data_IF_935643226539
#
_entry.id   IF_935643226539
#
_cell.length_a   1.000
_cell.length_b   1.000
_cell.length_c   1.000
_cell.angle_alpha   90.00
_cell.angle_beta   90.00
_cell.angle_gamma   90.00
#
_symmetry.space_group_name_H-M   'P 1'
#
loop_
_entity.id
_entity.type
_entity.pdbx_description
1 polymer ?
#
# COMPACT_ATOMS: atom_id res chain seq x y z
N UNK A 1 11.60 -8.06 15.68
CA UNK A 1 11.80 -8.25 14.48
C UNK A 1 9.86 -8.92 14.21
N UNK A 2 10.60 -7.57 12.57
CA UNK A 2 8.90 -6.90 12.33
C UNK A 2 8.79 -8.36 10.76
N UNK A 3 7.49 -8.97 11.12
CA UNK A 3 7.31 -9.85 9.97
C UNK A 3 7.23 -9.42 8.37
N UNK A 4 6.57 -7.95 8.85
CA UNK A 4 6.14 -7.17 7.29
C UNK A 4 6.93 -5.44 7.57
N UNK A 5 7.40 -5.20 6.52
CA UNK A 5 8.14 -3.81 6.40
C UNK A 5 7.27 -2.69 5.87
N UNK A 6 7.12 -1.81 5.89
CA UNK A 6 6.08 -0.28 5.64
C UNK A 6 6.88 0.87 5.71
N UNK A 7 7.02 1.62 4.78
CA UNK A 7 7.95 2.93 4.69
C UNK A 7 6.64 3.89 3.54
N UNK A 8 7.19 5.25 3.63
CA UNK A 8 6.60 5.73 3.08
C UNK A 8 8.00 6.76 2.62
N UNK A 9 8.25 6.97 1.43
CA UNK A 9 8.84 7.23 0.40
C UNK A 9 8.26 8.48 -0.66
N UNK A 10 8.25 9.59 -0.49
CA UNK A 10 7.49 10.48 -1.38
C UNK A 10 6.02 9.90 -1.04
N UNK A 11 5.83 9.67 -2.49
CA UNK A 11 4.42 9.27 -2.85
C UNK A 11 4.25 7.81 -3.13
N UNK A 12 5.32 6.90 -2.31
CA UNK A 12 5.51 5.46 -2.55
C UNK A 12 5.31 4.90 -1.21
N UNK A 13 4.38 3.88 -1.02
CA UNK A 13 4.69 3.03 -0.07
C UNK A 13 5.62 2.04 -0.27
N UNK A 14 6.69 1.79 0.25
CA UNK A 14 7.58 0.27 -0.01
C UNK A 14 7.27 -0.17 0.94
N UNK A 15 7.41 -2.00 0.13
CA UNK A 15 6.14 -2.84 1.55
C UNK A 15 6.85 -4.16 1.05
N UNK A 16 7.26 -4.66 1.81
CA UNK A 16 7.87 -6.33 1.44
C UNK A 16 7.98 -7.16 3.21
N UNK A 17 8.40 -8.22 2.68
CA UNK A 17 8.23 -9.48 3.64
C UNK A 17 9.39 -9.52 4.78
N UNK A 18 9.67 -9.44 6.24
CA UNK A 18 10.56 -9.45 6.78
C UNK A 18 11.03 -11.10 7.33
N UNK A 19 11.03 -10.92 8.69
CA UNK A 19 11.03 -12.40 9.41
C UNK A 19 10.13 -12.92 8.89
N UNK A 20 10.41 -14.29 8.93
CA UNK A 20 9.57 -15.61 8.13
C UNK A 20 8.58 -15.91 9.25
N UNK A 21 7.09 -15.84 8.84
CA UNK A 21 5.88 -15.45 9.35
C UNK A 21 4.73 -16.36 8.43
N UNK A 22 3.40 -16.85 9.58
CA UNK A 22 2.12 -16.62 8.59
C UNK A 22 1.59 -15.48 8.46
N UNK A 23 0.24 -15.85 7.72
CA UNK A 23 -0.39 -14.78 6.73
C UNK A 23 -0.98 -14.26 8.21
N UNK A 24 -1.87 -14.86 9.03
CA UNK A 24 -2.38 -14.80 10.31
C UNK A 24 -2.10 -13.51 11.32
N UNK A 25 -0.22 -13.98 11.08
CA UNK A 25 0.51 -13.00 12.02
C UNK A 25 0.86 -12.02 11.25
N UNK A 26 1.51 -11.70 9.93
CA UNK A 26 1.59 -11.01 8.73
C UNK A 26 0.75 -9.78 8.56
N UNK A 27 -0.46 -10.23 8.82
CA UNK A 27 -1.68 -9.26 8.60
C UNK A 27 -2.18 -8.50 9.54
N UNK A 28 -1.85 -8.97 10.70
CA UNK A 28 -2.08 -8.15 11.91
C UNK A 28 -0.78 -7.26 11.82
N UNK A 29 0.38 -7.56 12.15
CA UNK A 29 1.75 -6.68 12.04
C UNK A 29 1.89 -5.71 10.95
N UNK A 30 1.19 -5.67 9.49
CA UNK A 30 1.00 -5.12 8.29
C UNK A 30 0.27 -3.92 8.74
N UNK A 31 -1.22 -4.46 9.35
CA UNK A 31 -2.72 -3.55 9.79
C UNK A 31 -1.92 -2.50 11.00
N UNK A 32 -0.99 -3.07 11.73
CA UNK A 32 -0.63 -2.40 13.20
C UNK A 32 0.38 -0.99 12.99
N UNK A 33 1.38 -1.55 11.64
CA UNK A 33 2.22 -0.33 11.51
C UNK A 33 1.53 0.05 10.51
N UNK A 34 0.25 0.13 9.54
CA UNK A 34 -0.40 1.23 8.90
C UNK A 34 -1.04 1.99 10.28
N UNK A 35 -1.50 1.50 11.11
CA UNK A 35 -1.89 2.37 11.86
C UNK A 35 -1.41 3.32 12.63
N UNK A 36 -0.43 2.88 13.20
CA UNK A 36 0.96 3.82 13.44
C UNK A 36 1.21 4.89 12.70
N UNK A 37 1.36 4.33 11.50
CA UNK A 37 1.81 5.35 10.13
C UNK A 37 1.03 6.86 10.46
N UNK A 38 -0.74 6.31 10.24
CA UNK A 38 -1.59 7.00 10.70
C UNK A 38 -1.89 8.35 11.47
N UNK A 39 -1.38 7.15 12.77
CA UNK A 39 -1.38 8.16 14.17
C UNK A 39 -0.21 9.11 14.25
N UNK A 40 0.81 8.69 13.53
CA UNK A 40 1.73 9.81 13.45
C UNK A 40 2.01 10.85 12.50
N UNK A 41 0.83 10.40 11.78
CA UNK A 41 0.67 11.81 10.79
C UNK A 41 1.74 11.94 9.46
N UNK A 42 2.65 10.01 9.41
CA UNK A 42 2.99 10.05 8.23
C UNK A 42 2.72 9.90 7.22
N UNK A 43 1.22 9.22 7.08
CA UNK A 43 0.13 9.32 6.01
C UNK A 43 -1.02 9.95 6.26
N UNK A 44 -0.65 10.90 5.65
CA UNK A 44 -1.79 12.57 5.61
C UNK A 44 -3.35 11.90 5.04
N UNK A 45 -2.98 11.27 3.68
CA UNK A 45 -3.88 11.23 2.35
C UNK A 45 -3.45 12.09 1.49
N UNK A 46 -4.03 12.08 0.54
CA UNK A 46 -3.33 12.87 -0.66
C UNK A 46 -4.48 12.71 -1.90
N UNK A 47 -4.12 13.18 -2.87
CA UNK A 47 -4.79 12.49 -4.36
C UNK A 47 -4.43 11.06 -4.97
N UNK A 48 -3.13 10.68 -4.48
CA UNK A 48 -3.00 9.11 -5.20
C UNK A 48 -1.70 8.76 -4.18
N UNK A 49 -1.72 7.44 -4.10
CA UNK A 49 -0.72 6.99 -3.36
C UNK A 49 -0.11 5.48 -4.09
N UNK A 50 1.05 5.37 -4.61
CA UNK A 50 1.94 4.54 -4.87
C UNK A 50 1.92 3.13 -3.78
N UNK A 51 2.07 1.97 -3.89
CA UNK A 51 2.11 0.95 -3.43
C UNK A 51 3.07 -0.07 -4.30
N UNK A 52 4.69 -0.04 -3.63
CA UNK A 52 5.94 -0.66 -3.90
C UNK A 52 6.21 -2.12 -3.46
N UNK A 53 6.14 -3.34 -3.85
CA UNK A 53 6.46 -4.38 -3.04
C UNK A 53 6.18 -5.56 -3.25
N UNK A 54 6.61 -6.77 -3.23
CA UNK A 54 5.87 -8.00 -2.93
C UNK A 54 4.93 -8.07 -1.44
N UNK A 55 3.84 -8.35 -1.82
CA UNK A 55 2.82 -8.65 -1.01
C UNK A 55 2.07 -10.19 -0.84
N UNK A 56 1.39 -10.80 0.33
CA UNK A 56 0.37 -12.27 -0.44
C UNK A 56 -1.05 -11.30 -0.38
N UNK A 57 -1.75 -12.14 -0.63
CA UNK A 57 -3.28 -11.99 -1.12
C UNK A 57 -4.15 -10.86 0.06
N UNK A 58 -3.62 -12.00 1.39
CA UNK A 58 -4.91 -10.95 2.19
C UNK A 58 -3.60 -10.08 3.05
N UNK A 59 -2.69 -9.58 2.78
CA UNK A 59 -1.96 -8.48 3.14
C UNK A 59 -2.14 -7.71 2.32
N UNK A 60 -2.15 -7.70 0.83
CA UNK A 60 -2.64 -6.25 0.26
C UNK A 60 -4.68 -6.01 0.17
N UNK A 61 -5.04 -7.19 1.01
CA UNK A 61 -6.46 -6.85 0.88
C UNK A 61 -6.48 -5.73 2.02
N UNK A 62 -5.47 -5.63 3.47
CA UNK A 62 -5.46 -5.24 4.48
C UNK A 62 -4.80 -3.57 4.13
N UNK A 63 -3.78 -3.93 3.39
CA UNK A 63 -3.17 -2.13 2.85
C UNK A 63 -3.78 -1.44 2.06
N UNK A 64 -4.40 -1.84 1.74
CA UNK A 64 -5.52 -1.10 0.66
C UNK A 64 -6.34 -1.04 1.32
N UNK A 65 -7.75 -1.74 2.33
CA UNK A 65 -8.29 -0.97 2.98
C UNK A 65 -8.11 0.02 4.17
N UNK A 66 -7.13 -0.11 4.30
CA UNK A 66 -6.37 0.87 5.34
C UNK A 66 -5.75 2.40 4.41
N UNK A 67 -6.11 2.24 3.62
CA UNK A 67 -4.99 3.42 2.48
C UNK A 67 -6.08 3.92 1.58
N UNK A 68 -7.06 3.25 1.21
CA UNK A 68 -7.71 3.96 0.10
C UNK A 68 -8.99 4.78 0.81
N UNK A 69 -9.08 4.87 2.00
CA UNK A 69 -9.91 6.03 2.81
C UNK A 69 -9.31 7.23 2.73
N UNK A 70 -7.71 7.23 3.03
CA UNK A 70 -7.07 8.14 2.79
C UNK A 70 -6.63 8.56 1.75
N UNK A 71 -6.60 8.76 0.20
CA UNK A 71 -6.08 8.59 -0.64
C UNK A 71 -7.17 8.64 -1.85
N UNK A 72 -7.18 9.42 -2.63
CA UNK A 72 -8.15 9.14 -4.10
C UNK A 72 -8.09 8.49 -4.68
N UNK A 73 -6.71 7.94 -5.09
CA UNK A 73 -6.31 6.84 -5.75
C UNK A 73 -5.61 5.97 -5.27
N UNK A 74 -5.49 4.82 -5.46
CA UNK A 74 -3.99 3.65 -5.49
C UNK A 74 -3.75 3.37 -6.59
N UNK A 75 -2.34 3.20 -6.77
CA UNK A 75 -1.86 2.52 -7.47
C UNK A 75 -0.57 1.76 -7.39
N UNK A 76 -0.77 0.33 -7.71
CA UNK A 76 0.73 -0.85 -7.37
C UNK A 76 1.56 -0.89 -8.50
N UNK A 77 2.69 -1.01 -8.27
CA UNK A 77 3.27 -1.27 -9.27
C UNK A 77 3.50 -2.65 -9.56
N UNK A 78 3.44 -3.43 -10.80
CA UNK A 78 3.12 -4.29 -11.28
C UNK A 78 4.64 -4.57 -12.29
N UNK A 79 5.56 -5.16 -11.89
CA UNK A 79 6.90 -5.43 -12.79
C UNK A 79 7.06 -5.61 -14.14
N UNK A 80 6.16 -6.70 -14.46
CA UNK A 80 5.89 -6.74 -15.84
C UNK A 80 5.85 -5.93 -16.88
N UNK A 81 4.74 -4.69 -16.14
CA UNK A 81 4.32 -3.52 -17.21
C UNK A 81 5.63 -2.76 -16.74
N UNK A 82 6.43 -2.59 -15.26
CA UNK A 82 7.69 -1.54 -15.23
C UNK A 82 6.71 -0.16 -15.00
N UNK A 83 5.62 0.03 -14.69
CA UNK A 83 4.55 0.48 -14.87
C UNK A 83 3.58 0.38 -12.91
N UNK A 84 3.28 1.58 -12.70
CA UNK A 84 2.16 1.73 -11.56
C UNK A 84 0.16 1.16 -12.63
N UNK A 85 -0.08 0.46 -12.15
CA UNK A 85 -1.21 -0.02 -12.48
C UNK A 85 -2.48 1.16 -11.18
N UNK A 86 -3.34 1.99 -11.81
CA UNK A 86 -4.01 2.56 -10.91
C UNK A 86 -5.67 1.23 -10.60
N UNK A 87 -5.67 0.70 -8.83
CA UNK A 87 -6.42 -0.50 -8.62
C UNK A 87 -7.74 0.10 -7.88
N UNK A 88 -7.75 1.26 -7.29
CA UNK A 88 -8.65 2.09 -6.97
C UNK A 88 -8.71 3.65 -6.96
N UNK A 89 -9.83 3.55 -7.19
CA UNK A 89 -9.97 5.25 -7.31
C UNK A 89 -11.66 5.79 -6.95
N UNK A 90 -11.20 6.52 -6.18
CA UNK A 90 -12.88 7.73 -6.04
C UNK A 90 -12.59 9.35 -6.86
N UNK A 91 -11.34 9.41 -7.25
CA UNK A 91 -10.87 10.81 -8.05
C UNK A 91 -11.51 10.54 -9.52
N UNK A 92 -11.88 11.03 -10.14
CA UNK A 92 -12.48 11.55 -11.60
C UNK A 92 -11.40 11.48 -12.08
N UNK A 93 -10.33 12.19 -11.50
CA UNK A 93 -9.12 12.10 -12.76
C UNK A 93 -8.24 10.39 -12.78
N UNK A 94 -8.35 9.47 -12.38
CA UNK A 94 -8.25 8.65 -12.59
C UNK A 94 -8.85 7.59 -13.02
N UNK A 95 -8.57 6.56 -14.02
CA UNK A 95 -9.56 5.50 -13.61
C UNK A 95 -8.78 4.23 -13.31
N UNK A 96 -9.72 3.34 -13.48
CA UNK A 96 -9.49 1.90 -13.13
C UNK A 96 -8.18 1.15 -14.23
N UNK A 97 -7.08 0.86 -14.09
CA UNK A 97 -6.29 0.38 -15.12
C UNK A 97 -5.42 1.69 -16.12
N UNK A 98 -5.79 2.76 -15.24
CA UNK A 98 -4.55 3.65 -15.58
C UNK A 98 -3.27 2.93 -15.61
N UNK A 99 -2.29 3.22 -16.53
CA UNK A 99 -0.76 3.11 -16.03
C UNK A 99 0.25 4.42 -16.00
N UNK A 100 0.47 4.78 -14.86
CA UNK A 100 1.20 5.43 -14.48
C UNK A 100 2.90 5.44 -13.83
N UNK A 101 3.47 6.40 -13.53
CA UNK A 101 4.97 6.71 -13.31
C UNK A 101 5.22 6.89 -11.70
#
# INVERSE_FOLDING_TARGET
MTTYHIELEGDVLKIGFGTPAQNDQIVQDAAKRLQEMIQQGELKGGKILKINGPASLPVACVITHKVAHLYGAIAVYDPKLGKYVVCITHDPNYQLGDLIN
#
